data_IF_751617393180
#
_entry.id   IF_751617393180
#
_cell.length_a   1.000
_cell.length_b   1.000
_cell.length_c   1.000
_cell.angle_alpha   90.00
_cell.angle_beta   90.00
_cell.angle_gamma   90.00
#
_symmetry.space_group_name_H-M   'P 1'
#
loop_
_entity.id
_entity.type
_entity.pdbx_description
1 polymer ?
#
# COMPACT_ATOMS: atom_id res chain seq x y z
N UNK A 1 -10.46 13.94 8.20
CA UNK A 1 -9.90 13.81 8.03
C UNK A 1 -9.93 14.22 8.25
N UNK A 2 -9.74 14.66 7.68
CA UNK A 2 -9.52 14.68 7.91
C UNK A 2 -8.80 15.54 8.07
N UNK A 3 -8.90 16.07 8.41
CA UNK A 3 -8.00 16.98 8.90
C UNK A 3 -7.36 16.33 8.50
N UNK A 4 -6.96 16.39 8.68
CA UNK A 4 -5.73 16.28 7.99
C UNK A 4 -5.64 17.05 7.69
N UNK A 5 -5.88 17.54 7.09
CA UNK A 5 -5.57 18.36 6.78
C UNK A 5 -4.95 19.51 7.30
N UNK A 6 -4.89 19.65 8.03
CA UNK A 6 -4.24 20.92 8.25
C UNK A 6 -2.86 20.58 7.79
N UNK A 7 -2.26 21.96 6.98
CA UNK A 7 -1.01 21.71 5.79
C UNK A 7 0.27 21.36 7.02
N UNK A 8 0.24 21.43 8.33
CA UNK A 8 1.45 20.98 8.35
C UNK A 8 1.61 19.47 8.83
N UNK A 9 0.58 18.70 8.47
CA UNK A 9 1.02 17.57 8.44
C UNK A 9 1.56 17.31 6.82
N UNK A 10 1.46 17.73 5.34
CA UNK A 10 2.41 17.60 4.98
C UNK A 10 3.63 18.01 4.44
N UNK A 11 4.32 18.23 5.49
CA UNK A 11 5.39 18.81 5.35
C UNK A 11 6.93 17.49 5.59
N UNK A 12 6.38 17.14 7.28
CA UNK A 12 7.44 16.10 7.45
C UNK A 12 6.98 14.89 7.77
N UNK A 13 5.74 14.54 7.38
CA UNK A 13 5.33 13.24 7.80
C UNK A 13 5.40 12.61 6.48
N UNK A 14 5.26 13.37 5.56
CA UNK A 14 5.20 12.31 4.48
C UNK A 14 6.14 11.47 4.16
N UNK A 15 7.08 11.32 4.49
CA UNK A 15 8.14 10.32 4.85
C UNK A 15 7.45 9.15 5.45
N UNK A 16 7.56 9.62 6.67
CA UNK A 16 6.66 8.46 7.63
C UNK A 16 4.90 7.66 7.41
N UNK A 17 4.44 8.93 6.61
CA UNK A 17 3.05 8.38 6.21
C UNK A 17 3.71 7.33 4.64
N UNK A 18 4.37 7.78 3.94
CA UNK A 18 4.84 6.53 2.89
C UNK A 18 5.16 4.41 3.95
N UNK A 19 6.22 4.94 4.86
CA UNK A 19 6.27 3.99 5.70
C UNK A 19 5.01 3.59 6.48
N UNK A 20 4.48 3.80 6.90
CA UNK A 20 3.02 3.33 7.52
C UNK A 20 1.76 2.98 6.77
N UNK A 21 2.14 3.24 5.66
CA UNK A 21 0.80 2.75 4.55
C UNK A 21 1.59 1.51 3.93
N UNK A 22 2.93 1.68 3.78
CA UNK A 22 3.34 0.48 3.60
C UNK A 22 3.47 -1.07 4.40
N UNK A 23 3.34 -0.62 6.10
CA UNK A 23 3.54 -1.32 6.58
C UNK A 23 2.06 -1.77 6.67
N UNK A 24 1.02 -0.68 6.71
CA UNK A 24 -0.63 -1.19 6.48
C UNK A 24 -0.82 -1.68 5.18
N UNK A 25 -0.33 -1.88 4.11
CA UNK A 25 -0.79 -3.23 3.64
C UNK A 25 -0.07 -4.33 3.85
N UNK A 26 1.27 -4.25 3.81
CA UNK A 26 1.84 -5.61 4.42
C UNK A 26 1.30 -6.37 5.56
N UNK A 27 0.83 -5.61 6.75
CA UNK A 27 -0.09 -5.77 7.52
C UNK A 27 -1.52 -6.86 7.31
N UNK A 28 -2.48 -5.58 6.54
CA UNK A 28 -3.44 -6.71 5.99
C UNK A 28 -3.01 -7.91 4.95
N UNK A 29 -2.14 -7.46 4.15
CA UNK A 29 -1.82 -8.90 3.37
C UNK A 29 -1.59 -10.14 4.56
N UNK A 30 -0.77 -10.00 5.17
CA UNK A 30 -0.34 -10.67 6.53
C UNK A 30 -1.78 -11.43 7.13
N UNK A 31 -2.85 -10.19 7.47
CA UNK A 31 -3.62 -10.80 8.57
C UNK A 31 -4.76 -11.40 7.78
N UNK A 32 -4.69 -11.50 6.23
CA UNK A 32 -5.83 -12.34 5.66
C UNK A 32 -4.75 -13.72 5.27
N UNK A 33 -3.20 -14.24 5.69
CA UNK A 33 -2.71 -15.01 5.19
C UNK A 33 -2.65 -15.40 3.42
N UNK A 34 -2.26 -13.87 3.01
CA UNK A 34 -2.18 -13.88 1.54
C UNK A 34 -0.77 -14.28 1.54
N UNK A 35 -0.36 -14.75 0.12
CA UNK A 35 0.76 -14.84 -0.06
C UNK A 35 1.07 -13.18 -0.90
N UNK A 36 2.65 -13.12 -1.13
CA UNK A 36 2.79 -11.76 -1.92
C UNK A 36 2.08 -11.84 -3.55
N UNK A 37 2.79 -13.70 -3.86
CA UNK A 37 2.28 -14.17 -5.14
C UNK A 37 0.53 -13.69 -5.40
N UNK A 38 0.03 -14.38 -4.68
CA UNK A 38 -1.47 -14.20 -4.61
C UNK A 38 -2.20 -13.06 -4.84
N UNK A 39 -1.40 -11.84 -4.03
CA UNK A 39 -2.30 -11.13 -4.46
C UNK A 39 -1.79 -9.78 -5.30
N UNK A 40 -0.13 -10.63 -6.12
CA UNK A 40 0.13 -10.02 -7.43
C UNK A 40 -0.68 -10.29 -8.31
N UNK A 41 -1.09 -11.78 -8.45
CA UNK A 41 -2.05 -12.43 -8.96
C UNK A 41 -3.47 -11.42 -9.14
N UNK A 42 -4.10 -10.99 -8.18
CA UNK A 42 -5.35 -10.57 -7.73
C UNK A 42 -5.05 -9.43 -8.37
N UNK A 43 -3.86 -8.15 -8.50
CA UNK A 43 -3.69 -7.28 -9.46
C UNK A 43 -2.54 -7.31 -10.69
N UNK A 44 -3.20 -8.39 -11.13
CA UNK A 44 -2.46 -8.86 -12.22
C UNK A 44 -1.24 -8.04 -12.87
N UNK A 45 -0.49 -8.49 -11.98
CA UNK A 45 0.66 -7.67 -11.42
C UNK A 45 1.71 -9.66 -11.17
N UNK A 46 3.50 -8.99 -11.59
CA UNK A 46 4.14 -9.97 -10.98
C UNK A 46 4.61 -10.20 -9.91
N UNK A 47 5.09 -11.29 -9.22
CA UNK A 47 5.03 -11.33 -7.99
C UNK A 47 5.89 -10.28 -7.15
N UNK A 48 7.59 -10.31 -8.30
CA UNK A 48 8.46 -9.46 -8.10
C UNK A 48 8.05 -8.31 -8.07
N UNK A 49 7.17 -7.16 -8.77
CA UNK A 49 7.12 -6.05 -8.73
C UNK A 49 5.91 -5.81 -7.48
N UNK A 50 4.91 -6.56 -7.05
CA UNK A 50 4.08 -6.34 -6.14
C UNK A 50 4.86 -6.36 -4.86
N UNK A 51 6.79 -7.58 -4.75
CA UNK A 51 6.88 -7.23 -3.54
C UNK A 51 7.69 -5.77 -3.47
N UNK A 52 8.22 -5.32 -4.61
CA UNK A 52 8.34 -3.78 -5.07
C UNK A 52 7.65 -3.08 -4.02
N UNK A 53 5.85 -2.82 -4.46
CA UNK A 53 5.52 -2.19 -4.15
C UNK A 53 5.21 -2.10 -2.28
N UNK A 54 5.75 -3.22 -1.91
CA UNK A 54 5.82 -3.67 -0.52
C UNK A 54 6.78 -3.07 0.27
N UNK A 55 8.38 -2.72 -0.56
CA UNK A 55 9.27 -2.01 -0.18
C UNK A 55 9.37 -0.20 -0.54
N UNK A 56 8.18 0.27 -1.65
CA UNK A 56 8.34 1.22 -1.65
C UNK A 56 6.84 1.90 -2.56
N UNK A 57 6.27 2.38 -1.79
CA UNK A 57 4.80 2.90 -2.13
C UNK A 57 4.56 3.92 -3.34
N UNK A 58 5.41 4.43 -3.50
CA UNK A 58 5.90 5.32 -5.04
C UNK A 58 5.67 4.42 -6.14
N UNK A 59 6.26 3.66 -5.99
CA UNK A 59 5.91 2.46 -7.26
C UNK A 59 4.76 2.08 -7.51
N UNK A 60 3.76 1.75 -6.87
CA UNK A 60 2.55 1.15 -6.99
C UNK A 60 1.35 2.61 -7.52
N UNK A 61 1.01 1.89 -8.99
CA UNK A 61 0.33 2.60 -9.68
C UNK A 61 -1.05 2.64 -8.66
N UNK A 62 -2.08 4.35 -8.79
CA UNK A 62 -2.91 4.37 -8.16
C UNK A 62 -4.30 3.53 -8.35
N UNK A 63 -4.36 2.57 -9.76
CA UNK A 63 -5.48 1.80 -9.98
C UNK A 63 -5.14 0.52 -9.08
N UNK A 64 -3.80 0.14 -8.83
CA UNK A 64 -3.01 -0.97 -7.95
C UNK A 64 -3.94 -0.64 -6.71
N UNK A 65 -3.25 0.60 -5.76
CA UNK A 65 -4.04 0.81 -4.70
C UNK A 65 -5.47 0.85 -4.66
N UNK A 66 -6.29 1.32 -5.90
CA UNK A 66 -7.51 1.06 -5.91
C UNK A 66 -7.90 -0.36 -5.67
N UNK A 67 -7.30 -1.26 -6.58
CA UNK A 67 -7.65 -2.79 -6.19
C UNK A 67 -7.35 -3.37 -5.09
N UNK A 68 -6.20 -2.97 -4.16
CA UNK A 68 -6.23 -3.56 -2.95
C UNK A 68 -6.92 -2.71 -1.84
N UNK A 69 -7.37 -1.69 -2.03
CA UNK A 69 -8.73 -1.28 -0.79
C UNK A 69 -10.05 -2.26 -1.16
N UNK A 70 -9.92 -2.75 -2.52
CA UNK A 70 -11.17 -3.25 -3.01
C UNK A 70 -10.98 -4.89 -2.33
N UNK A 71 -9.65 -5.42 -1.91
CA UNK A 71 -9.58 -6.43 -1.92
C UNK A 71 -9.81 -6.91 -0.14
N UNK A 72 -9.36 -5.50 0.07
CA UNK A 72 -9.31 -5.24 1.96
C UNK A 72 -10.38 -5.28 2.75
N UNK A 73 -11.59 -4.63 1.92
CA UNK A 73 -12.51 -4.00 1.90
C UNK A 73 -13.71 -4.85 3.10
#
# INVERSE_FOLDING_TARGET
>A
MLSFFSGDCMNYTYFDDDKKYIQRIRGLREDHDYSQKYVANYLCTSQTMYARYERDASAMPIRHLIYLAKLYN
#
